data_IF_399674663402
#
_entry.id   IF_399674663402
#
_cell.length_a   1.000
_cell.length_b   1.000
_cell.length_c   1.000
_cell.angle_alpha   90.00
_cell.angle_beta   90.00
_cell.angle_gamma   90.00
#
_symmetry.space_group_name_H-M   'P 1'
#
loop_
_entity.id
_entity.type
_entity.pdbx_description
1 polymer ?
#
# COMPACT_ATOMS: atom_id res chain seq x y z
N UNK A 1 -9.91 -17.36 17.22
CA UNK A 1 -9.89 -15.79 16.59
C UNK A 1 -9.12 -15.11 17.92
N UNK A 2 -7.80 -14.96 18.01
CA UNK A 2 -7.16 -14.07 19.09
C UNK A 2 -7.68 -12.53 19.57
N UNK A 3 -8.51 -12.21 20.20
CA UNK A 3 -9.16 -11.05 19.97
C UNK A 3 -8.43 -9.63 20.44
N UNK A 4 -8.37 -8.92 19.54
CA UNK A 4 -7.99 -7.08 20.20
C UNK A 4 -6.65 -6.63 19.69
N UNK A 5 -6.55 -6.94 18.58
CA UNK A 5 -5.13 -6.40 17.87
C UNK A 5 -5.41 -5.05 17.44
N UNK A 6 -4.91 -4.21 17.96
CA UNK A 6 -4.58 -2.75 18.23
C UNK A 6 -3.56 -2.29 16.32
N UNK A 7 -4.61 -1.63 15.37
CA UNK A 7 -4.00 -1.30 14.04
C UNK A 7 -3.66 0.22 14.32
N UNK A 8 -2.52 0.98 14.62
CA UNK A 8 -2.01 2.35 14.40
C UNK A 8 -1.94 2.89 13.12
N UNK A 9 -2.69 3.86 12.32
CA UNK A 9 -2.32 4.38 11.32
C UNK A 9 -1.34 5.53 11.21
N UNK A 10 -0.06 5.39 10.73
CA UNK A 10 0.55 6.05 10.66
C UNK A 10 -0.04 7.27 9.65
N UNK A 11 -0.05 8.60 9.69
CA UNK A 11 -0.51 9.37 8.39
C UNK A 11 0.10 10.69 8.67
N UNK A 12 0.10 11.36 7.53
CA UNK A 12 1.15 12.80 7.94
C UNK A 12 1.50 13.19 6.18
N UNK A 13 1.81 14.65 5.85
CA UNK A 13 2.38 14.89 4.78
C UNK A 13 3.70 14.70 4.37
N UNK A 14 4.08 15.03 3.16
CA UNK A 14 5.03 15.48 2.45
C UNK A 14 6.18 15.92 3.54
N UNK A 15 7.22 14.75 3.55
CA UNK A 15 8.36 15.34 4.85
C UNK A 15 8.13 15.45 5.91
N UNK A 16 6.95 14.79 6.37
CA UNK A 16 6.08 15.23 7.74
C UNK A 16 7.04 14.16 9.05
N UNK A 17 8.20 13.56 8.82
CA UNK A 17 9.60 13.00 9.59
C UNK A 17 8.27 11.38 9.72
N UNK A 18 7.13 11.03 9.19
CA UNK A 18 6.44 9.70 9.87
C UNK A 18 7.57 8.71 9.35
N UNK A 19 8.47 8.81 8.33
CA UNK A 19 9.21 7.43 8.29
C UNK A 19 10.32 7.35 9.46
N UNK A 20 11.03 8.85 9.61
CA UNK A 20 11.53 8.59 11.53
C UNK A 20 10.71 8.18 12.52
N UNK A 21 9.25 8.39 12.99
CA UNK A 21 8.64 7.77 13.05
C UNK A 21 8.54 6.31 13.39
N UNK A 22 8.28 5.82 12.18
CA UNK A 22 8.11 4.47 11.90
C UNK A 22 9.14 3.51 12.40
N UNK A 23 10.56 4.00 12.34
CA UNK A 23 12.00 4.04 12.53
C UNK A 23 12.12 4.05 13.93
N UNK A 24 11.67 4.75 14.62
CA UNK A 24 11.87 4.86 16.24
C UNK A 24 10.75 3.61 16.50
N UNK A 25 9.44 3.88 16.08
CA UNK A 25 8.33 2.55 16.02
C UNK A 25 9.00 0.97 16.32
N UNK A 26 9.73 0.70 15.19
CA UNK A 26 10.56 -0.24 14.71
C UNK A 26 11.93 -0.89 15.77
N UNK A 27 12.72 0.10 16.16
CA UNK A 27 13.88 0.01 16.95
C UNK A 27 13.24 -0.05 18.41
N UNK A 28 11.81 -0.06 18.99
CA UNK A 28 11.51 0.07 20.17
C UNK A 28 11.08 -1.41 20.03
N UNK A 29 10.72 -2.36 18.79
CA UNK A 29 10.54 -3.66 19.01
C UNK A 29 8.98 -3.80 18.22
N UNK A 30 8.10 -2.64 18.08
CA UNK A 30 6.73 -3.04 17.35
C UNK A 30 7.14 -2.82 15.67
N UNK A 31 5.93 -4.10 15.33
CA UNK A 31 5.97 -4.26 13.92
C UNK A 31 5.07 -2.79 13.29
N UNK A 32 5.94 -2.17 12.39
CA UNK A 32 5.72 -1.15 10.85
C UNK A 32 5.27 -1.80 10.00
N UNK A 33 4.42 -1.66 9.07
CA UNK A 33 3.76 -2.66 8.11
C UNK A 33 4.27 -0.93 7.18
N UNK A 34 4.72 -1.30 6.35
CA UNK A 34 5.18 -0.01 5.09
C UNK A 34 4.74 0.15 4.19
N UNK A 35 3.49 0.59 3.83
CA UNK A 35 2.57 0.08 2.69
C UNK A 35 3.20 0.44 1.34
N UNK A 36 4.38 1.62 1.11
CA UNK A 36 4.95 1.85 0.26
C UNK A 36 5.96 0.57 -0.70
N UNK A 37 6.82 0.20 0.60
CA UNK A 37 7.24 -1.44 0.10
C UNK A 37 6.61 -2.15 -0.25
N UNK A 38 5.05 -2.57 0.45
CA UNK A 38 4.44 -3.45 -0.11
C UNK A 38 4.16 -3.42 -1.36
N UNK A 39 3.20 -1.74 -1.73
CA UNK A 39 2.88 -1.69 -3.39
C UNK A 39 4.31 -1.46 -4.24
N UNK A 40 5.48 -1.28 -3.36
CA UNK A 40 6.34 -1.67 -4.62
C UNK A 40 6.77 -3.23 -5.16
N UNK A 41 6.50 -3.53 -4.07
CA UNK A 41 6.61 -5.54 -4.33
C UNK A 41 5.29 -5.45 -5.19
N UNK A 42 3.80 -5.40 -4.88
CA UNK A 42 3.02 -5.89 -5.56
C UNK A 42 3.06 -4.84 -7.03
N UNK A 43 3.66 -4.38 -7.27
CA UNK A 43 4.21 -3.34 -9.38
C UNK A 43 4.88 -4.32 -9.59
N UNK A 44 5.94 -5.17 -8.83
CA UNK A 44 7.09 -6.00 -9.08
C UNK A 44 6.27 -6.78 -10.41
N UNK A 45 6.58 -7.07 -11.41
CA UNK A 45 7.25 -7.97 -12.75
C UNK A 45 6.34 -9.85 -12.18
N UNK A 46 5.56 -9.91 -12.80
CA UNK A 46 5.10 -11.59 -12.76
C UNK A 46 4.31 -11.24 -11.53
N UNK A 47 3.78 -9.97 -10.35
CA UNK A 47 3.80 -10.06 -9.27
C UNK A 47 1.97 -10.23 -9.76
N UNK A 48 0.90 -10.98 -8.66
CA UNK A 48 -0.45 -10.95 -9.11
C UNK A 48 -1.01 -9.63 -9.27
N UNK A 49 -0.69 -8.66 -8.29
CA UNK A 49 -1.56 -7.17 -8.60
C UNK A 49 -0.88 -6.69 -9.93
N UNK A 50 0.75 -6.86 -10.35
CA UNK A 50 0.80 -6.50 -11.82
C UNK A 50 0.25 -7.34 -12.76
N UNK A 51 -0.07 -8.23 -13.07
CA UNK A 51 -0.91 -9.06 -13.75
C UNK A 51 -2.28 -8.64 -14.15
N UNK A 52 -3.14 -8.45 -12.61
CA UNK A 52 -4.01 -7.43 -12.44
C UNK A 52 -4.09 -5.92 -13.49
N UNK A 53 -3.24 -5.49 -13.43
CA UNK A 53 -3.33 -3.71 -13.33
C UNK A 53 -2.73 -4.03 -15.02
N UNK A 54 -2.24 -4.51 -15.41
CA UNK A 54 -1.92 -4.96 -17.38
C UNK A 54 -3.03 -5.20 -17.72
N UNK A 55 -4.20 -6.22 -16.96
CA UNK A 55 -4.90 -6.86 -17.33
C UNK A 55 -6.41 -5.28 -17.96
N UNK A 56 -5.65 -4.64 -16.23
CA UNK A 56 -7.03 -3.53 -16.41
C UNK A 56 -6.81 -2.29 -17.32
N UNK A 57 -5.62 -2.22 -17.02
CA UNK A 57 -4.84 -0.79 -17.77
C UNK A 57 -3.79 -0.93 -18.91
N UNK A 58 -4.20 -2.04 -19.51
CA UNK A 58 -3.22 -2.44 -20.50
C UNK A 58 -2.19 -2.32 -20.10
N UNK A 59 -1.36 -3.11 -21.85
CA UNK A 59 0.37 -3.20 -21.35
C UNK A 59 0.99 -2.30 -21.30
N UNK A 60 0.54 -0.84 -21.89
CA UNK A 60 0.91 0.44 -21.99
C UNK A 60 1.74 0.85 -20.72
N UNK A 61 1.31 0.30 -19.44
CA UNK A 61 1.64 0.76 -18.23
C UNK A 61 2.89 -0.24 -17.54
N UNK A 62 3.12 -1.13 -18.47
CA UNK A 62 4.84 -1.85 -18.35
C UNK A 62 5.90 -1.07 -18.35
N UNK A 63 6.25 -1.48 -17.30
CA UNK A 63 8.21 -0.96 -16.97
C UNK A 63 8.59 -2.42 -17.39
N UNK A 64 9.85 -1.83 -17.63
CA UNK A 64 11.04 -3.04 -17.69
C UNK A 64 11.08 -4.35 -16.53
N UNK A 65 10.72 -3.55 -15.46
CA UNK A 65 10.54 -4.75 -14.31
C UNK A 65 9.47 -4.73 -13.39
N UNK A 66 9.00 -3.94 -13.72
CA UNK A 66 7.49 -2.71 -12.93
C UNK A 66 6.79 -2.12 -13.25
N UNK A 67 5.13 -2.22 -12.74
CA UNK A 67 5.15 -0.86 -13.60
C UNK A 67 5.40 -0.01 -13.73
N UNK A 68 5.27 1.14 -14.58
CA UNK A 68 5.79 2.43 -14.84
C UNK A 68 4.39 3.02 -14.20
N UNK A 69 4.98 3.73 -12.78
CA UNK A 69 3.53 4.58 -11.98
C UNK A 69 3.47 5.76 -12.45
N UNK A 70 4.61 6.62 -13.49
CA UNK A 70 4.08 7.67 -13.85
C UNK A 70 2.80 7.23 -15.62
N UNK A 71 3.02 6.41 -16.82
CA UNK A 71 2.09 6.06 -17.43
C UNK A 71 0.80 5.35 -16.58
N UNK A 72 0.72 4.63 -15.09
CA UNK A 72 -0.48 4.25 -14.65
C UNK A 72 -0.99 5.54 -14.02
N UNK A 73 -0.43 6.53 -13.53
CA UNK A 73 -0.70 7.78 -12.61
C UNK A 73 -1.50 8.69 -14.10
N UNK A 74 -1.09 9.06 -15.22
CA UNK A 74 -1.90 9.38 -16.61
C UNK A 74 -3.01 8.73 -16.83
N UNK A 75 -3.14 7.47 -17.11
CA UNK A 75 -4.39 6.65 -16.78
C UNK A 75 -5.59 6.99 -16.39
N UNK A 76 -5.12 6.76 -14.87
CA UNK A 76 -6.31 6.68 -13.77
C UNK A 76 -6.29 8.54 -13.06
N UNK A 77 -5.27 9.50 -12.86
CA UNK A 77 -5.81 10.47 -12.41
C UNK A 77 -6.65 11.57 -13.14
N UNK A 78 -6.84 11.31 -14.46
CA UNK A 78 -8.26 11.56 -14.79
C UNK A 78 -9.41 11.43 -14.88
N UNK A 79 -9.41 9.47 -14.38
CA UNK A 79 -10.75 9.34 -14.24
C UNK A 79 -11.05 8.24 -12.74
N UNK A 80 -11.98 9.01 -12.37
CA UNK A 80 -12.85 8.91 -10.74
C UNK A 80 -12.75 7.04 -11.03
N UNK A 81 -13.44 6.40 -12.15
CA UNK A 81 -13.84 5.43 -12.00
C UNK A 81 -12.75 4.32 -12.30
N UNK A 82 -11.57 4.73 -12.81
CA UNK A 82 -10.29 4.08 -13.07
C UNK A 82 -9.18 3.87 -11.71
N UNK A 83 -9.30 5.37 -11.53
CA UNK A 83 -8.73 5.79 -9.57
C UNK A 83 -9.48 4.50 -8.52
N UNK A 84 -10.68 5.04 -8.09
CA UNK A 84 -11.59 3.35 -7.14
C UNK A 84 -11.03 2.17 -7.92
N UNK A 85 -10.80 1.60 -9.02
CA UNK A 85 -10.42 0.54 -9.04
C UNK A 85 -9.47 -0.19 -9.32
N UNK A 86 -8.23 1.26 -9.44
CA UNK A 86 -6.95 0.48 -8.95
C UNK A 86 -6.63 0.54 -7.15
N UNK A 87 -7.34 1.32 -6.83
CA UNK A 87 -7.47 1.68 -5.38
C UNK A 87 -8.02 0.11 -4.59
N UNK A 88 -9.08 0.08 -4.96
CA UNK A 88 -9.97 -1.13 -4.65
C UNK A 88 -8.99 -2.33 -4.71
N UNK A 89 -8.09 -2.74 -6.03
CA UNK A 89 -7.06 -3.82 -6.47
C UNK A 89 -5.81 -3.56 -5.59
N UNK A 90 -5.07 -2.81 -5.45
CA UNK A 90 -4.05 -2.51 -4.21
C UNK A 90 -4.57 -2.44 -2.55
N UNK A 91 -5.77 -1.90 -2.20
CA UNK A 91 -6.32 -2.35 -1.23
C UNK A 91 -6.47 -3.35 -0.41
N UNK A 92 -6.92 -3.96 -1.63
CA UNK A 92 -7.74 -5.71 -1.33
C UNK A 92 -6.17 -6.51 -0.66
N UNK A 93 -4.80 -6.45 -1.71
CA UNK A 93 -3.37 -6.98 -0.97
C UNK A 93 -3.06 -6.54 -0.04
N UNK A 94 -2.69 -4.92 0.12
CA UNK A 94 -1.99 -4.22 1.32
C UNK A 94 -2.90 -4.81 2.94
N UNK A 95 -4.60 -5.08 2.66
CA UNK A 95 -5.34 -5.76 3.92
C UNK A 95 -4.64 -7.39 4.23
N UNK A 96 -4.98 -7.76 2.91
CA UNK A 96 -4.31 -9.02 3.00
C UNK A 96 -2.56 -9.59 3.63
N UNK A 97 -1.63 -8.58 3.28
CA UNK A 97 -0.25 -8.17 3.83
C UNK A 97 -0.90 -8.34 5.69
N UNK A 98 -1.34 -7.47 5.67
CA UNK A 98 -1.74 -6.48 7.06
C UNK A 98 -2.02 -7.88 8.07
N UNK A 99 -3.34 -8.53 7.50
CA UNK A 99 -3.96 -9.87 8.21
C UNK A 99 -2.74 -11.05 8.21
N UNK A 100 -2.04 -10.93 7.36
CA UNK A 100 -0.65 -11.90 7.33
C UNK A 100 -0.09 -11.42 8.88
N UNK A 101 0.41 -10.29 8.47
CA UNK A 101 1.86 -10.27 9.80
C UNK A 101 0.57 -9.63 11.02
N UNK A 102 -0.22 -9.22 10.99
CA UNK A 102 -1.54 -9.45 12.65
C UNK A 102 -1.41 -10.77 12.85
N UNK A 103 -1.32 -12.42 12.02
CA UNK A 103 -1.49 -13.52 12.50
C UNK A 103 -0.13 -14.11 12.56
N UNK A 104 0.67 -13.42 12.93
CA UNK A 104 2.69 -13.90 12.51
C UNK A 104 3.22 -13.24 13.73
N UNK A 105 2.78 -12.24 14.01
CA UNK A 105 3.17 -11.65 15.62
C UNK A 105 2.28 -11.79 16.43
N UNK A 106 2.87 -11.80 17.55
CA UNK A 106 2.52 -11.83 18.76
C UNK A 106 1.55 -10.68 19.88
N UNK A 107 2.10 -9.39 18.67
CA UNK A 107 2.10 -7.96 19.50
C UNK A 107 0.26 -7.82 19.40
N UNK A 108 -0.05 -6.87 20.25
CA UNK A 108 -1.28 -6.41 20.40
C UNK A 108 -0.97 -5.47 19.66
N UNK A 109 -0.07 -4.16 19.27
CA UNK A 109 -0.06 -3.53 18.59
C UNK A 109 0.30 -3.39 17.76
N UNK A 110 0.27 -3.24 16.22
CA UNK A 110 0.54 -3.11 14.91
C UNK A 110 0.36 -1.58 14.23
N UNK A 111 1.57 -1.07 13.54
CA UNK A 111 1.79 -0.12 12.92
C UNK A 111 1.59 0.06 11.10
N UNK A 112 0.72 0.98 11.30
CA UNK A 112 0.44 0.39 9.34
C UNK A 112 1.00 2.21 8.99
N UNK A 113 1.90 2.36 8.38
CA UNK A 113 2.36 3.76 7.27
C UNK A 113 1.67 3.52 5.46
N UNK A 114 0.55 4.23 6.11
CA UNK A 114 -0.61 4.22 4.37
C UNK A 114 0.55 5.45 3.10
N UNK A 115 0.72 5.19 2.56
CA UNK A 115 0.87 6.48 1.41
C UNK A 115 -0.05 6.32 0.75
N UNK A 116 -1.30 6.76 0.93
CA UNK A 116 -2.46 7.01 0.09
C UNK A 116 -1.94 8.17 -0.92
N UNK A 117 -1.85 7.04 -1.99
CA UNK A 117 -1.61 7.60 -3.62
C UNK A 117 -2.66 8.36 -3.79
N UNK A 118 -3.63 8.53 -3.07
CA UNK A 118 -5.01 9.81 -3.90
C UNK A 118 -5.48 9.55 -1.95
N UNK A 119 -5.23 11.03 -1.48
CA UNK A 119 -5.86 11.20 -0.51
C UNK A 119 -7.77 11.22 -0.85
N UNK A 120 -8.48 10.44 -0.33
CA UNK A 120 -9.99 10.11 -0.58
C UNK A 120 -10.23 11.88 0.23
N UNK A 121 -10.36 12.53 -1.05
CA UNK A 121 -11.00 14.24 -0.70
C UNK A 121 -12.35 13.26 -0.28
N UNK A 122 -12.48 13.34 1.18
CA UNK A 122 -13.86 12.98 1.78
C UNK A 122 -14.96 14.33 0.83
N UNK A 123 -15.65 13.66 -0.11
CA UNK A 123 -16.83 14.54 -0.48
C UNK A 123 -18.49 14.53 0.17
#
# INVERSE_FOLDING_TARGET
MKQNKKIIVLTGGIASGKSTVGKILKDRGYEVVESDKIVHKLYSKNSEVYNLIIKEFGREVAGEDSINRKKLGNIVFNDDKKIKKLNRIVHKYVVKELIKRCNQNEDDIIFLDIPLMIEEKDK
#
